data_IF_561314514053
#
_entry.id   IF_561314514053
#
_cell.length_a   1.000
_cell.length_b   1.000
_cell.length_c   1.000
_cell.angle_alpha   90.00
_cell.angle_beta   90.00
_cell.angle_gamma   90.00
#
_symmetry.space_group_name_H-M   'P 1'
#
loop_
_entity.id
_entity.type
_entity.pdbx_description
1 polymer ?
#
# COMPACT_ATOMS: atom_id res chain seq x y z
N UNK A 1 -60.73 -10.13 2.73
CA UNK A 1 -61.39 -8.95 1.27
C UNK A 1 -60.51 -9.37 -0.08
N UNK A 2 -61.17 -9.78 -0.86
CA UNK A 2 -61.96 -9.27 -2.07
C UNK A 2 -61.21 -8.18 -2.73
N UNK A 3 -61.30 -7.83 -4.18
CA UNK A 3 -61.80 -8.94 -5.05
C UNK A 3 -60.78 -8.23 -7.04
N UNK A 4 -60.71 -9.15 -7.31
CA UNK A 4 -61.27 -9.35 -8.78
C UNK A 4 -60.49 -8.65 -9.67
N UNK A 5 -60.11 -9.46 -11.17
CA UNK A 5 -60.23 -8.64 -12.41
C UNK A 5 -58.89 -9.41 -13.46
N UNK A 6 -59.56 -10.74 -13.01
CA UNK A 6 -60.33 -11.13 -15.02
C UNK A 6 -59.61 -10.87 -16.33
N UNK A 7 -59.37 -11.94 -17.02
CA UNK A 7 -59.81 -11.90 -18.42
C UNK A 7 -59.37 -11.10 -19.91
N UNK A 8 -58.95 -11.54 -20.42
CA UNK A 8 -58.53 -11.19 -21.77
C UNK A 8 -58.06 -12.02 -22.79
N UNK A 9 -58.52 -13.20 -23.06
CA UNK A 9 -58.02 -14.36 -24.41
C UNK A 9 -58.41 -13.49 -25.95
N UNK A 10 -58.19 -13.78 -26.52
CA UNK A 10 -58.46 -13.96 -27.93
C UNK A 10 -57.23 -14.55 -29.10
N UNK A 11 -58.18 -15.99 -29.05
CA UNK A 11 -57.57 -16.75 -30.10
C UNK A 11 -57.90 -16.16 -31.74
N UNK A 12 -57.30 -16.15 -32.70
CA UNK A 12 -57.18 -15.66 -34.20
C UNK A 12 -56.98 -17.20 -34.70
N UNK A 13 -58.04 -18.00 -35.44
CA UNK A 13 -57.73 -18.87 -35.90
C UNK A 13 -57.79 -18.16 -37.78
N UNK A 14 -57.07 -18.64 -38.43
CA UNK A 14 -57.02 -18.06 -39.78
C UNK A 14 -58.06 -18.48 -40.94
N UNK A 15 -57.68 -17.71 -41.92
CA UNK A 15 -57.68 -18.53 -43.54
C UNK A 15 -56.81 -18.14 -44.50
N UNK A 16 -56.79 -19.22 -45.12
CA UNK A 16 -56.66 -19.08 -46.95
C UNK A 16 -55.41 -18.18 -47.44
N UNK A 17 -54.67 -19.51 -47.95
CA UNK A 17 -54.42 -19.95 -49.78
C UNK A 17 -54.52 -18.46 -50.29
N UNK A 18 -53.81 -17.86 -50.99
CA UNK A 18 -53.51 -17.42 -52.49
C UNK A 18 -52.60 -18.26 -52.93
N UNK A 19 -53.13 -18.72 -54.03
CA UNK A 19 -52.19 -19.26 -55.44
C UNK A 19 -52.36 -18.22 -55.89
N UNK A 20 -50.78 -17.53 -56.72
CA UNK A 20 -50.61 -17.22 -57.79
C UNK A 20 -49.85 -17.46 -58.32
N UNK A 21 -49.44 -18.16 -58.96
CA UNK A 21 -48.20 -18.73 -60.49
C UNK A 21 -47.48 -17.46 -60.96
N UNK A 22 -46.26 -17.27 -61.26
CA UNK A 22 -45.58 -16.67 -62.10
C UNK A 22 -43.98 -17.56 -62.79
N UNK A 23 -44.15 -18.23 -63.75
CA UNK A 23 -43.27 -18.73 -64.30
C UNK A 23 -42.19 -17.85 -65.15
N UNK A 24 -41.13 -18.66 -64.86
CA UNK A 24 -40.07 -18.29 -66.09
C UNK A 24 -38.84 -18.26 -65.05
N UNK A 25 -37.99 -19.02 -64.68
CA UNK A 25 -37.38 -19.85 -66.21
C UNK A 25 -35.89 -20.64 -65.72
N UNK A 26 -36.47 -21.75 -66.15
CA UNK A 26 -35.05 -22.95 -65.98
C UNK A 26 -34.38 -22.80 -67.03
N UNK A 27 -33.46 -22.01 -66.66
CA UNK A 27 -32.29 -22.03 -67.56
C UNK A 27 -31.40 -23.97 -67.33
N UNK A 28 -31.56 -24.70 -68.03
CA UNK A 28 -31.00 -25.82 -68.40
C UNK A 28 -29.42 -25.71 -68.31
N UNK A 29 -29.00 -26.05 -67.15
CA UNK A 29 -27.68 -26.63 -66.73
C UNK A 29 -27.27 -27.73 -68.45
N UNK A 30 -26.89 -27.53 -69.00
CA UNK A 30 -26.13 -28.01 -69.87
C UNK A 30 -24.80 -29.13 -69.41
N UNK A 31 -25.49 -30.23 -69.16
CA UNK A 31 -24.70 -31.41 -69.16
C UNK A 31 -24.01 -31.41 -70.18
N UNK A 32 -22.94 -31.24 -70.05
CA UNK A 32 -21.66 -31.75 -71.06
C UNK A 32 -21.37 -33.23 -70.60
N UNK A 33 -21.72 -34.08 -71.10
CA UNK A 33 -21.45 -35.50 -71.12
C UNK A 33 -20.58 -35.65 -72.54
N UNK A 34 -19.26 -34.64 -72.07
CA UNK A 34 -17.94 -35.55 -73.44
C UNK A 34 -17.74 -36.22 -72.81
N UNK A 35 -18.01 -37.73 -72.91
CA UNK A 35 -17.56 -38.79 -72.73
C UNK A 35 -16.89 -38.75 -73.91
N UNK A 36 -15.55 -38.64 -74.08
CA UNK A 36 -14.14 -38.88 -75.27
C UNK A 36 -13.52 -40.54 -74.26
N UNK A 37 -13.73 -41.40 -74.86
CA UNK A 37 -13.71 -42.45 -74.90
C UNK A 37 -11.82 -42.14 -75.44
N UNK A 38 -10.79 -42.15 -73.95
CA UNK A 38 -9.62 -42.25 -75.42
C UNK A 38 -9.53 -43.95 -75.50
N UNK A 39 -9.93 -45.04 -76.67
CA UNK A 39 -9.29 -46.04 -77.38
C UNK A 39 -7.97 -45.70 -76.81
N UNK A 40 -6.98 -46.67 -76.06
CA UNK A 40 -5.80 -46.74 -76.18
C UNK A 40 -5.57 -47.70 -77.49
N UNK A 41 -5.12 -47.20 -79.04
CA UNK A 41 -4.95 -47.80 -80.20
C UNK A 41 -3.54 -48.06 -80.00
N UNK A 42 -2.99 -49.33 -79.85
CA UNK A 42 -2.10 -49.98 -79.83
C UNK A 42 -1.60 -50.22 -81.73
N UNK A 43 -0.50 -49.29 -82.02
CA UNK A 43 0.10 -49.10 -83.31
C UNK A 43 1.23 -50.29 -83.43
N UNK A 44 1.14 -51.29 -83.44
CA UNK A 44 2.45 -52.24 -84.31
C UNK A 44 2.80 -51.62 -85.48
N UNK A 45 4.08 -51.82 -85.65
CA UNK A 45 4.86 -51.09 -86.86
C UNK A 45 4.89 -52.48 -87.73
N UNK A 46 4.05 -52.09 -89.13
CA UNK A 46 4.35 -52.52 -90.14
C UNK A 46 4.00 -52.26 -91.79
N UNK A 47 5.43 -52.09 -92.10
CA UNK A 47 5.79 -52.18 -93.81
C UNK A 47 5.16 -50.69 -94.55
N UNK A 48 6.48 -50.00 -95.28
CA UNK A 48 6.69 -49.78 -96.19
C UNK A 48 5.60 -48.93 -97.20
N UNK A 49 6.03 -47.47 -97.41
CA UNK A 49 6.09 -47.30 -98.70
C UNK A 49 4.76 -46.64 -99.76
N UNK A 50 4.58 -44.95 -99.66
CA UNK A 50 4.34 -44.30 -100.64
C UNK A 50 2.92 -43.56 -99.94
N UNK A 51 3.55 -42.09 -99.95
CA UNK A 51 2.51 -41.30 -100.11
C UNK A 51 1.70 -40.99 -99.40
N UNK A 52 1.61 -40.52 -97.93
CA UNK A 52 0.54 -39.95 -97.52
C UNK A 52 1.15 -38.33 -96.84
N UNK A 53 0.16 -37.68 -97.34
CA UNK A 53 0.24 -36.33 -96.47
C UNK A 53 0.58 -36.21 -95.02
N UNK A 54 1.11 -35.99 -94.90
CA UNK A 54 1.74 -35.43 -93.04
C UNK A 54 0.82 -35.02 -92.84
N UNK A 55 -0.41 -35.53 -92.00
CA UNK A 55 -1.12 -34.98 -91.32
C UNK A 55 -0.93 -35.02 -90.08
N UNK A 56 0.44 -33.91 -89.40
CA UNK A 56 0.76 -33.92 -88.50
C UNK A 56 -0.35 -33.39 -87.16
N UNK A 57 -0.42 -34.34 -86.86
CA UNK A 57 -1.69 -34.54 -85.29
C UNK A 57 -0.29 -33.61 -84.29
N UNK A 58 -1.02 -32.43 -84.17
CA UNK A 58 -0.33 -31.75 -83.13
C UNK A 58 0.29 -32.62 -81.84
N UNK A 59 1.18 -32.95 -81.58
CA UNK A 59 1.81 -33.90 -80.27
C UNK A 59 1.02 -33.22 -79.27
N UNK A 60 -0.25 -33.66 -78.78
CA UNK A 60 -0.99 -33.23 -77.54
C UNK A 60 -0.13 -33.49 -75.81
N UNK A 61 0.61 -34.78 -76.16
CA UNK A 61 1.41 -34.74 -75.17
C UNK A 61 2.32 -34.08 -74.52
N UNK A 62 2.94 -32.71 -75.55
CA UNK A 62 3.19 -31.79 -74.83
C UNK A 62 2.95 -30.97 -74.75
N UNK A 63 1.54 -30.69 -74.97
CA UNK A 63 0.50 -29.48 -74.54
C UNK A 63 0.88 -29.66 -72.79
N UNK A 64 0.60 -28.29 -72.31
CA UNK A 64 0.46 -28.34 -70.80
C UNK A 64 -0.50 -27.10 -70.43
N UNK A 65 -0.80 -27.31 -69.19
CA UNK A 65 -2.13 -26.18 -68.64
C UNK A 65 -1.58 -25.76 -67.27
N UNK A 66 -1.65 -24.86 -67.14
CA UNK A 66 -1.28 -23.84 -65.96
C UNK A 66 -2.30 -24.02 -64.75
N UNK A 67 -2.04 -24.13 -63.70
CA UNK A 67 -2.53 -23.93 -62.61
C UNK A 67 -2.37 -23.11 -61.72
N UNK A 68 -3.36 -21.69 -61.76
CA UNK A 68 -2.77 -21.16 -61.02
C UNK A 68 -3.21 -20.83 -59.37
N UNK A 69 -2.79 -20.69 -58.05
CA UNK A 69 -3.43 -20.60 -56.99
C UNK A 69 -3.49 -19.39 -56.40
N UNK A 70 -4.53 -18.51 -56.36
CA UNK A 70 -4.75 -17.53 -55.46
C UNK A 70 -4.91 -17.77 -54.59
N UNK A 71 -4.39 -17.29 -53.09
CA UNK A 71 -4.53 -17.43 -51.49
C UNK A 71 -5.51 -16.73 -50.71
N UNK A 72 -6.31 -15.61 -52.00
CA UNK A 72 -7.02 -14.81 -51.43
C UNK A 72 -7.40 -14.22 -50.29
N UNK A 73 -5.49 -13.76 -49.71
CA UNK A 73 -5.10 -13.19 -48.18
C UNK A 73 -4.34 -13.85 -47.61
N UNK A 74 -4.46 -15.27 -47.94
CA UNK A 74 -3.04 -15.86 -46.96
C UNK A 74 -2.27 -16.36 -47.33
N UNK A 75 -0.87 -17.55 -46.83
CA UNK A 75 -0.06 -17.37 -47.75
C UNK A 75 0.31 -17.81 -49.27
N UNK A 76 1.45 -17.63 -49.13
CA UNK A 76 1.53 -17.38 -51.17
C UNK A 76 1.53 -19.39 -51.36
N UNK A 77 0.79 -19.61 -52.57
CA UNK A 77 1.16 -21.16 -53.20
C UNK A 77 1.60 -20.90 -54.47
N UNK A 78 2.51 -22.14 -54.42
CA UNK A 78 3.30 -21.88 -55.82
C UNK A 78 1.96 -22.49 -56.82
N UNK A 79 2.35 -21.74 -58.28
CA UNK A 79 1.47 -22.36 -59.67
C UNK A 79 2.17 -23.79 -59.53
N UNK A 80 1.58 -24.26 -60.41
CA UNK A 80 1.37 -25.84 -61.36
C UNK A 80 1.54 -25.80 -63.02
N UNK A 81 2.80 -26.74 -63.12
CA UNK A 81 2.08 -27.37 -64.47
C UNK A 81 2.03 -28.44 -65.18
N UNK A 82 0.50 -28.78 -65.51
CA UNK A 82 0.67 -30.29 -65.78
C UNK A 82 0.38 -30.52 -67.16
N UNK A 83 0.57 -31.65 -67.47
CA UNK A 83 -0.58 -32.04 -69.24
C UNK A 83 -1.34 -31.83 -69.20
N UNK A 84 -1.70 -31.73 -70.73
CA UNK A 84 -3.48 -31.87 -70.85
C UNK A 84 -3.95 -32.94 -70.93
N UNK A 85 -5.10 -32.86 -70.23
CA UNK A 85 -5.71 -33.93 -69.30
C UNK A 85 -5.00 -34.51 -68.21
N UNK A 86 -4.34 -34.18 -67.78
CA UNK A 86 -3.62 -34.57 -66.36
C UNK A 86 -4.27 -34.06 -65.44
N UNK A 87 -3.86 -34.58 -64.27
CA UNK A 87 -4.60 -33.56 -62.83
C UNK A 87 -3.72 -33.01 -61.82
N UNK A 88 -3.83 -31.48 -61.20
CA UNK A 88 -3.08 -31.39 -60.08
C UNK A 88 -3.12 -31.43 -58.89
N UNK A 89 -1.80 -31.62 -58.48
CA UNK A 89 -1.80 -31.76 -57.05
C UNK A 89 -2.20 -31.10 -56.16
N UNK A 90 -2.80 -31.34 -55.22
CA UNK A 90 -3.85 -30.55 -54.34
C UNK A 90 -2.55 -30.19 -53.18
N UNK A 91 -1.93 -28.42 -53.17
CA UNK A 91 -1.17 -28.06 -52.61
C UNK A 91 -1.33 -28.38 -51.48
N UNK A 92 -0.35 -27.98 -50.65
CA UNK A 92 -0.41 -28.15 -49.13
C UNK A 92 -1.31 -26.81 -48.72
N UNK A 93 -1.97 -26.79 -47.39
CA UNK A 93 -3.30 -25.76 -47.67
C UNK A 93 -2.44 -24.31 -46.75
N UNK A 94 -2.79 -23.29 -47.24
CA UNK A 94 -2.13 -21.90 -47.09
C UNK A 94 -2.23 -21.76 -45.84
N UNK A 95 -2.12 -20.99 -45.00
CA UNK A 95 -2.76 -20.33 -43.71
C UNK A 95 -2.84 -18.95 -43.75
N UNK A 96 -3.75 -18.28 -42.70
CA UNK A 96 -4.05 -16.86 -42.57
C UNK A 96 -4.62 -16.76 -41.30
N UNK A 97 -3.94 -15.65 -40.53
CA UNK A 97 -3.93 -15.54 -39.03
C UNK A 97 -5.89 -15.04 -39.13
N UNK A 98 -6.03 -15.91 -37.83
CA UNK A 98 -7.74 -15.83 -37.76
C UNK A 98 -8.75 -16.43 -38.41
N UNK A 99 -8.39 -17.25 -39.23
CA UNK A 99 -9.44 -18.06 -40.67
C UNK A 99 -8.79 -19.40 -40.45
N UNK A 100 -9.99 -19.89 -41.06
CA UNK A 100 -9.71 -21.70 -41.52
C UNK A 100 -10.07 -21.98 -42.62
N UNK A 101 -9.25 -22.06 -43.33
CA UNK A 101 -9.23 -22.91 -45.00
C UNK A 101 -10.39 -23.83 -45.05
N UNK A 102 -10.86 -23.26 -45.97
CA UNK A 102 -12.58 -23.95 -46.19
C UNK A 102 -12.17 -24.87 -47.93
N UNK A 103 -10.73 -24.48 -48.47
CA UNK A 103 -10.61 -25.29 -49.85
C UNK A 103 -10.36 -24.38 -50.84
N UNK A 104 -10.11 -24.79 -52.18
CA UNK A 104 -10.06 -24.42 -52.85
C UNK A 104 -10.78 -24.01 -54.05
N UNK A 105 -11.78 -23.32 -54.37
CA UNK A 105 -12.69 -23.07 -56.05
C UNK A 105 -12.30 -22.37 -56.55
N UNK A 106 -13.70 -22.59 -57.87
CA UNK A 106 -12.88 -22.23 -59.05
C UNK A 106 -13.63 -20.74 -59.60
N UNK A 107 -13.76 -19.93 -58.33
CA UNK A 107 -14.50 -18.03 -58.62
C UNK A 107 -13.74 -17.52 -56.96
N UNK A 108 -13.41 -16.49 -57.40
CA UNK A 108 -12.90 -15.95 -56.41
C UNK A 108 -13.63 -16.21 -54.95
N UNK A 109 -15.32 -15.60 -54.94
CA UNK A 109 -16.22 -15.24 -53.88
C UNK A 109 -17.31 -16.29 -53.63
N UNK A 110 -17.31 -17.04 -54.93
CA UNK A 110 -18.52 -17.62 -55.12
C UNK A 110 -17.71 -19.28 -55.70
N UNK A 111 -18.81 -20.25 -56.44
CA UNK A 111 -18.25 -21.31 -57.24
C UNK A 111 -18.50 -22.48 -56.81
N UNK A 112 -17.40 -23.57 -56.63
CA UNK A 112 -17.75 -25.34 -56.29
C UNK A 112 -16.31 -25.40 -55.79
N UNK A 113 -16.18 -25.79 -54.67
CA UNK A 113 -15.19 -26.34 -54.34
C UNK A 113 -14.35 -27.61 -55.21
N UNK A 114 -13.41 -27.21 -55.50
CA UNK A 114 -12.30 -27.70 -56.74
C UNK A 114 -12.02 -29.49 -56.21
N UNK A 115 -12.49 -29.99 -57.25
CA UNK A 115 -11.94 -31.46 -57.02
C UNK A 115 -10.06 -31.82 -57.83
N UNK A 116 -9.63 -32.27 -56.81
CA UNK A 116 -7.95 -32.23 -57.70
C UNK A 116 -8.41 -33.74 -58.61
N UNK A 117 -9.52 -34.70 -58.62
CA UNK A 117 -9.39 -35.87 -59.39
C UNK A 117 -9.62 -34.96 -60.95
N UNK A 118 -9.84 -33.64 -60.89
CA UNK A 118 -10.32 -33.64 -62.82
C UNK A 118 -9.90 -33.50 -63.28
N UNK A 119 -9.47 -33.71 -64.57
CA UNK A 119 -9.21 -33.20 -65.66
C UNK A 119 -8.91 -32.30 -66.39
N UNK A 120 -8.28 -31.73 -66.66
CA UNK A 120 -7.15 -30.10 -66.90
C UNK A 120 -6.86 -30.31 -67.93
N UNK A 121 -8.00 -29.32 -69.50
CA UNK A 121 -8.03 -29.43 -70.51
C UNK A 121 -7.74 -27.96 -70.90
N UNK A 122 -7.95 -26.77 -69.91
CA UNK A 122 -7.53 -25.34 -69.60
C UNK A 122 -6.77 -24.84 -68.76
N UNK A 123 -6.27 -23.84 -68.96
CA UNK A 123 -5.74 -23.00 -67.77
C UNK A 123 -6.42 -22.34 -66.73
N UNK A 124 -6.63 -22.65 -65.04
CA UNK A 124 -7.77 -22.25 -64.54
C UNK A 124 -6.82 -21.46 -63.41
N UNK A 125 -7.46 -20.61 -62.48
CA UNK A 125 -6.88 -19.88 -61.26
C UNK A 125 -8.08 -20.67 -59.97
N UNK A 126 -7.03 -21.03 -58.98
CA UNK A 126 -8.10 -21.31 -58.45
C UNK A 126 -8.05 -20.70 -56.58
N UNK A 127 -9.17 -20.59 -56.24
CA UNK A 127 -9.16 -19.37 -55.09
C UNK A 127 -9.51 -19.83 -53.83
N UNK A 128 -8.53 -19.94 -52.90
CA UNK A 128 -8.53 -19.94 -51.44
C UNK A 128 -9.87 -19.55 -50.97
N UNK A 129 -11.00 -20.29 -50.57
CA UNK A 129 -12.19 -19.73 -49.26
C UNK A 129 -11.62 -20.07 -47.86
N UNK A 130 -12.38 -19.19 -47.35
CA UNK A 130 -12.11 -18.89 -45.88
C UNK A 130 -13.58 -18.51 -45.07
N UNK A 131 -13.62 -19.19 -44.06
CA UNK A 131 -14.06 -18.86 -42.14
C UNK A 131 -13.26 -18.07 -41.60
N UNK A 132 -14.36 -16.74 -41.12
CA UNK A 132 -13.28 -16.24 -40.52
C UNK A 132 -13.83 -16.83 -38.68
N UNK A 133 -12.81 -16.92 -37.73
CA UNK A 133 -12.64 -18.11 -36.60
C UNK A 133 -13.34 -16.94 -35.46
N UNK A 134 -13.95 -17.55 -34.53
CA UNK A 134 -14.40 -16.98 -33.20
C UNK A 134 -13.69 -17.50 -32.24
N UNK A 135 -13.20 -16.18 -31.35
CA UNK A 135 -12.30 -16.49 -30.36
C UNK A 135 -13.17 -16.44 -28.83
N UNK A 136 -12.51 -17.01 -27.48
CA UNK A 136 -13.24 -16.90 -26.75
C UNK A 136 -12.55 -16.00 -26.01
N UNK A 137 -12.80 -14.66 -25.66
CA UNK A 137 -12.47 -13.71 -24.55
C UNK A 137 -12.72 -14.34 -23.02
N UNK A 138 -11.97 -14.41 -22.12
CA UNK A 138 -12.47 -14.82 -20.70
C UNK A 138 -12.11 -13.42 -19.77
N UNK A 139 -12.86 -13.08 -18.81
CA UNK A 139 -12.61 -12.27 -18.17
C UNK A 139 -12.03 -12.49 -16.52
N UNK A 140 -10.91 -12.10 -16.44
CA UNK A 140 -10.55 -12.23 -15.10
C UNK A 140 -10.45 -11.09 -14.28
N UNK A 141 -11.32 -10.96 -13.14
CA UNK A 141 -11.80 -9.44 -11.70
C UNK A 141 -10.34 -10.01 -11.30
N UNK A 142 -9.08 -10.02 -11.45
CA UNK A 142 -7.67 -9.85 -10.31
C UNK A 142 -7.83 -9.08 -9.13
N UNK A 143 -8.62 -10.37 -8.17
CA UNK A 143 -8.76 -10.14 -6.74
C UNK A 143 -10.15 -10.29 -6.77
N UNK A 144 -11.15 -10.36 -7.54
CA UNK A 144 -12.50 -10.45 -7.44
C UNK A 144 -12.71 -12.26 -8.37
N UNK A 145 -13.26 -12.42 -7.54
CA UNK A 145 -14.28 -13.95 -7.71
C UNK A 145 -15.02 -14.11 -8.56
N UNK A 146 -15.85 -12.93 -8.51
CA UNK A 146 -17.41 -13.24 -9.33
C UNK A 146 -17.34 -12.28 -10.35
N UNK A 147 -17.62 -12.98 -11.70
CA UNK A 147 -16.87 -12.08 -12.83
C UNK A 147 -18.44 -12.74 -13.36
N UNK A 148 -19.02 -11.46 -14.21
CA UNK A 148 -20.63 -11.79 -14.68
C UNK A 148 -20.03 -11.03 -15.64
N UNK A 149 -20.07 -11.82 -16.99
CA UNK A 149 -20.41 -12.91 -17.53
C UNK A 149 -18.64 -13.37 -17.31
N UNK A 150 -18.34 -14.49 -17.14
CA UNK A 150 -17.00 -15.10 -16.97
C UNK A 150 -16.06 -14.96 -18.68
N UNK A 151 -16.93 -14.75 -19.26
CA UNK A 151 -16.71 -15.16 -20.81
C UNK A 151 -17.57 -14.33 -21.77
N UNK A 152 -17.07 -14.19 -23.42
CA UNK A 152 -17.99 -14.28 -24.42
C UNK A 152 -17.27 -14.45 -25.25
N UNK A 153 -17.41 -14.54 -26.42
CA UNK A 153 -17.10 -15.26 -27.57
C UNK A 153 -17.15 -13.48 -28.99
N UNK A 154 -16.03 -13.65 -29.45
CA UNK A 154 -15.52 -12.34 -30.75
C UNK A 154 -15.02 -12.94 -31.70
N UNK A 155 -15.55 -12.49 -32.90
CA UNK A 155 -15.16 -13.28 -34.30
C UNK A 155 -13.73 -12.09 -34.60
N UNK A 156 -12.56 -12.80 -34.62
CA UNK A 156 -11.74 -11.93 -35.47
C UNK A 156 -11.57 -11.09 -36.04
N UNK A 157 -11.05 -10.12 -36.31
CA UNK A 157 -11.68 -8.61 -36.73
C UNK A 157 -12.31 -7.80 -35.93
N UNK A 158 -13.35 -8.60 -35.67
CA UNK A 158 -14.55 -7.66 -34.94
C UNK A 158 -14.02 -6.60 -34.04
N UNK A 159 -15.12 -6.04 -33.39
CA UNK A 159 -14.73 -5.31 -32.67
C UNK A 159 -14.94 -5.92 -31.07
N UNK A 160 -14.81 -5.87 -29.73
CA UNK A 160 -15.04 -6.41 -28.70
C UNK A 160 -16.20 -6.14 -28.27
N UNK A 161 -16.87 -4.89 -28.45
CA UNK A 161 -17.82 -4.30 -28.36
C UNK A 161 -18.30 -4.08 -26.58
N UNK A 162 -19.68 -3.98 -25.92
CA UNK A 162 -19.80 -4.01 -24.30
C UNK A 162 -19.18 -5.35 -24.18
N UNK A 163 -18.21 -4.09 -22.80
CA UNK A 163 -17.55 -5.22 -22.20
C UNK A 163 -18.22 -5.31 -20.73
N UNK A 164 -18.33 -6.19 -19.84
CA UNK A 164 -18.39 -6.12 -18.10
C UNK A 164 -18.20 -5.37 -17.39
N UNK A 165 -18.77 -4.25 -16.60
CA UNK A 165 -18.55 -3.42 -15.78
C UNK A 165 -18.18 -4.32 -14.09
N UNK A 166 -17.41 -3.72 -13.40
CA UNK A 166 -17.03 -4.16 -12.27
C UNK A 166 -16.76 -3.66 -11.07
N UNK A 167 -17.21 -4.03 -9.58
CA UNK A 167 -17.29 -2.87 -8.29
C UNK A 167 -16.42 -3.90 -7.28
N UNK A 168 -15.23 -3.35 -6.99
CA UNK A 168 -14.59 -4.07 -5.61
C UNK A 168 -14.56 -2.96 -4.42
N UNK A 169 -15.00 -3.58 -3.19
CA UNK A 169 -14.60 -2.21 -2.23
C UNK A 169 -13.56 -1.67 -1.98
N UNK A 170 -13.92 -0.21 -2.03
CA UNK A 170 -11.97 0.42 -1.82
C UNK A 170 -11.44 0.91 -3.02
N UNK A 171 -12.18 0.00 -4.06
CA UNK A 171 -11.31 0.26 -5.64
C UNK A 171 -12.00 0.82 -6.36
N UNK A 172 -11.65 2.23 -7.43
CA UNK A 172 -12.36 1.96 -8.66
C UNK A 172 -11.86 0.88 -9.75
N UNK A 173 -12.97 0.89 -10.99
CA UNK A 173 -12.34 -0.13 -11.79
C UNK A 173 -12.31 0.70 -13.10
N UNK A 174 -10.97 0.31 -13.43
CA UNK A 174 -10.62 1.12 -14.65
C UNK A 174 -10.70 0.78 -16.02
N UNK A 175 -11.06 -0.69 -15.97
CA UNK A 175 -11.27 -1.21 -17.06
C UNK A 175 -10.57 -2.64 -17.17
N UNK A 176 -10.53 -3.27 -18.54
CA UNK A 176 -9.93 -4.41 -18.69
C UNK A 176 -8.50 -4.43 -19.73
N UNK A 177 -7.65 -5.33 -19.41
CA UNK A 177 -6.36 -5.47 -19.86
C UNK A 177 -5.81 -6.33 -20.37
N UNK A 178 -4.99 -5.93 -21.20
CA UNK A 178 -4.38 -7.67 -22.01
C UNK A 178 -3.28 -8.25 -20.96
N UNK A 179 -2.96 -7.63 -20.27
CA UNK A 179 -2.73 -8.40 -19.05
C UNK A 179 -2.72 -8.10 -16.98
N UNK A 180 -2.10 -8.77 -16.61
CA UNK A 180 -2.57 -8.84 -14.49
C UNK A 180 -2.38 -7.43 -14.49
N UNK A 181 -0.73 -6.62 -15.28
CA UNK A 181 -0.05 -5.48 -14.50
C UNK A 181 0.46 -5.01 -15.94
N UNK A 182 -0.07 -3.95 -16.04
CA UNK A 182 0.18 -3.15 -17.66
C UNK A 182 -0.50 -3.55 -18.40
N UNK A 183 -0.01 -3.71 -20.13
CA UNK A 183 -1.10 -4.02 -21.13
C UNK A 183 -1.56 -3.10 -21.66
N UNK A 184 -2.19 -3.38 -22.67
CA UNK A 184 -3.09 -2.59 -23.41
C UNK A 184 -4.41 -2.23 -22.74
N UNK A 185 -5.08 -0.93 -22.41
CA UNK A 185 -6.69 -0.86 -21.92
C UNK A 185 -7.56 -1.54 -23.52
N UNK A 186 -8.36 -2.09 -23.15
CA UNK A 186 -9.36 -2.90 -23.65
C UNK A 186 -11.08 -2.46 -23.48
N UNK A 187 -11.42 -1.40 -24.60
CA UNK A 187 -12.65 -0.81 -24.93
C UNK A 187 -13.79 -1.46 -25.44
N UNK A 188 -14.59 -1.01 -25.86
CA UNK A 188 -16.14 -1.86 -26.44
C UNK A 188 -14.92 -1.21 -28.15
N UNK A 189 -14.66 0.00 -28.56
CA UNK A 189 -13.99 0.07 -29.88
C UNK A 189 -12.87 -0.69 -30.12
N UNK A 190 -12.04 -1.28 -29.31
CA UNK A 190 -11.10 -1.99 -29.82
C UNK A 190 -11.07 -3.20 -30.42
N UNK A 191 -10.39 -3.84 -31.62
CA UNK A 191 -10.65 -4.94 -32.13
C UNK A 191 -9.65 -5.95 -31.77
N UNK A 192 -10.40 -7.07 -32.14
CA UNK A 192 -10.10 -8.56 -31.40
C UNK A 192 -8.90 -8.88 -33.19
N UNK A 193 -7.68 -8.43 -32.77
CA UNK A 193 -6.46 -9.29 -33.36
C UNK A 193 -5.75 -10.16 -33.44
N UNK A 194 -6.13 -10.67 -32.02
CA UNK A 194 -5.76 -11.59 -31.65
C UNK A 194 -5.84 -13.46 -32.24
N UNK A 195 -5.01 -14.33 -32.80
CA UNK A 195 -5.52 -15.22 -33.45
C UNK A 195 -6.12 -16.65 -32.71
N UNK A 196 -6.23 -16.14 -31.25
CA UNK A 196 -6.23 -17.23 -30.00
C UNK A 196 -7.53 -16.77 -29.50
N UNK A 197 -7.94 -17.69 -28.26
CA UNK A 197 -8.04 -17.11 -26.73
C UNK A 197 -7.93 -16.31 -26.09
N UNK A 198 -8.46 -15.10 -25.86
CA UNK A 198 -7.62 -14.17 -24.70
C UNK A 198 -8.19 -14.33 -23.76
N UNK A 199 -7.49 -13.76 -22.60
CA UNK A 199 -8.04 -13.34 -21.32
C UNK A 199 -7.39 -12.00 -20.81
N UNK A 200 -8.51 -11.33 -20.75
CA UNK A 200 -8.42 -9.57 -20.21
C UNK A 200 -8.86 -9.71 -18.99
N UNK A 201 -8.15 -9.27 -18.04
CA UNK A 201 -7.64 -8.64 -16.61
C UNK A 201 -8.61 -7.40 -16.09
N UNK A 202 -9.29 -7.09 -15.25
CA UNK A 202 -9.27 -6.14 -14.58
C UNK A 202 -8.39 -5.31 -13.72
N UNK A 203 -8.66 -4.28 -14.14
CA UNK A 203 -7.30 -3.33 -13.63
C UNK A 203 -8.38 -2.44 -12.28
N UNK A 204 -7.42 -2.02 -11.44
CA UNK A 204 -7.73 -1.31 -10.11
C UNK A 204 -7.16 -0.13 -9.63
N UNK A 205 -7.97 0.55 -9.34
CA UNK A 205 -7.06 2.25 -8.37
C UNK A 205 -7.58 2.34 -7.30
N UNK A 206 -7.01 2.17 -6.56
CA UNK A 206 -7.15 1.74 -4.85
C UNK A 206 -7.64 3.25 -4.68
N UNK A 207 -9.23 3.73 -4.10
CA UNK A 207 -9.48 4.38 -3.98
C UNK A 207 -8.47 5.76 -2.80
N UNK A 208 -8.48 7.24 -2.42
CA UNK A 208 -7.85 7.69 -1.87
C UNK A 208 -8.56 8.96 -0.80
N UNK A 209 -8.13 8.24 0.43
CA UNK A 209 -8.78 9.12 1.33
C UNK A 209 -8.38 10.32 2.09
N UNK A 210 -8.75 11.63 2.50
CA UNK A 210 -8.28 12.37 3.44
C UNK A 210 -8.45 11.59 4.63
N UNK A 211 -6.98 11.76 5.21
CA UNK A 211 -6.68 11.51 6.68
C UNK A 211 -6.39 13.30 7.85
N UNK A 212 -7.68 13.74 8.47
CA UNK A 212 -7.20 14.73 9.00
C UNK A 212 -6.71 14.35 10.45
N UNK A 213 -5.55 15.42 11.07
CA UNK A 213 -5.28 15.69 11.78
C UNK A 213 -5.79 16.32 13.00
N UNK A 214 -6.27 16.08 14.12
CA UNK A 214 -6.81 17.04 15.26
C UNK A 214 -5.90 16.92 16.11
N UNK A 215 -4.83 17.76 16.43
CA UNK A 215 -4.21 17.50 17.62
C UNK A 215 -4.85 18.00 18.86
N UNK A 216 -5.93 17.99 18.76
CA UNK A 216 -6.80 18.28 20.31
C UNK A 216 -6.21 19.21 21.06
N UNK A 217 -6.34 20.64 21.22
CA UNK A 217 -5.90 21.61 22.03
C UNK A 217 -4.14 21.73 21.83
N UNK A 218 -3.50 21.30 20.51
CA UNK A 218 -2.42 21.53 20.34
C UNK A 218 -2.27 22.30 19.38
N UNK A 219 -1.62 22.20 18.15
CA UNK A 219 -1.41 22.60 16.51
C UNK A 219 -0.56 21.53 16.54
N UNK A 220 -0.74 21.34 14.59
CA UNK A 220 0.02 20.37 14.16
C UNK A 220 -0.04 20.35 12.42
N UNK A 221 0.65 20.46 11.75
CA UNK A 221 0.91 20.62 10.26
C UNK A 221 1.60 19.41 9.61
N UNK A 222 1.21 18.76 8.88
CA UNK A 222 0.15 19.63 8.09
C UNK A 222 -1.27 19.32 9.10
N UNK A 223 -2.43 19.69 8.34
CA UNK A 223 -3.75 19.37 8.79
C UNK A 223 -4.37 17.75 8.10
N UNK A 224 -3.84 17.39 7.31
CA UNK A 224 -4.29 16.48 6.34
C UNK A 224 -3.51 15.42 5.78
N UNK A 225 -3.94 14.71 5.32
CA UNK A 225 -3.06 14.16 3.99
C UNK A 225 -3.90 13.06 2.90
N UNK A 226 -3.44 12.71 1.99
CA UNK A 226 -3.88 11.84 1.32
C UNK A 226 -3.89 9.98 1.80
N UNK A 227 -4.31 9.00 1.66
CA UNK A 227 -3.71 7.93 2.00
C UNK A 227 -4.52 6.83 0.92
N UNK A 228 -4.02 5.90 0.50
CA UNK A 228 -4.74 4.63 -0.37
C UNK A 228 -5.28 3.70 0.44
N UNK A 229 -6.54 3.08 0.04
CA UNK A 229 -7.06 2.23 0.76
C UNK A 229 -6.18 0.97 0.87
N UNK A 230 -6.50 0.61 1.70
CA UNK A 230 -5.23 -0.91 2.40
C UNK A 230 -3.68 -0.35 2.50
N UNK A 231 -3.17 0.68 1.98
CA UNK A 231 -1.81 1.16 2.11
C UNK A 231 -1.53 1.71 3.71
N UNK A 232 -0.30 1.50 3.69
CA UNK A 232 -0.03 2.18 5.33
C UNK A 232 -0.01 3.62 5.35
N UNK A 233 -0.23 4.05 6.41
CA UNK A 233 -0.74 6.10 6.49
C UNK A 233 1.23 6.83 6.37
N UNK A 234 1.94 5.66 6.36
CA UNK A 234 3.39 6.48 6.28
C UNK A 234 3.41 7.28 7.11
N UNK A 235 4.77 8.33 6.98
CA UNK A 235 5.09 9.14 8.38
C UNK A 235 3.44 10.13 8.35
N UNK A 236 3.37 10.39 9.58
CA UNK A 236 2.52 11.10 10.08
C UNK A 236 3.21 12.13 10.87
N UNK A 237 2.40 13.69 11.19
CA UNK A 237 3.20 14.83 12.06
C UNK A 237 3.19 14.81 12.93
N UNK A 238 3.99 14.72 13.94
CA UNK A 238 3.87 15.48 15.07
C UNK A 238 3.56 16.14 15.84
N UNK A 239 2.30 16.81 16.94
CA UNK A 239 1.92 18.06 17.03
C UNK A 239 2.35 18.56 17.75
N UNK A 240 2.07 19.64 18.55
CA UNK A 240 2.91 20.63 19.52
C UNK A 240 1.75 20.33 20.29
N UNK A 241 2.06 20.65 21.75
CA UNK A 241 0.78 21.14 22.94
C UNK A 241 1.72 21.76 23.97
N UNK A 242 1.15 23.08 24.52
CA UNK A 242 2.31 23.10 25.51
C UNK A 242 1.83 22.64 27.02
N UNK A 243 3.22 22.50 27.48
CA UNK A 243 2.99 21.66 28.78
C UNK A 243 2.29 20.30 28.30
N UNK A 244 2.48 19.20 27.66
CA UNK A 244 1.95 17.70 27.09
C UNK A 244 3.61 17.52 26.02
N UNK A 245 2.78 16.13 26.42
CA UNK A 245 4.27 15.12 25.62
C UNK A 245 3.05 14.55 25.09
N UNK A 246 3.46 14.06 23.25
CA UNK A 246 2.78 13.50 22.58
C UNK A 246 2.96 12.08 22.79
N UNK A 247 2.02 11.03 22.64
CA UNK A 247 1.85 10.12 22.97
C UNK A 247 1.41 8.96 21.75
N UNK A 248 0.31 9.86 20.72
CA UNK A 248 0.38 9.01 19.78
C UNK A 248 -0.98 9.44 18.78
N UNK A 249 -0.82 9.13 17.85
CA UNK A 249 -2.41 9.39 16.91
C UNK A 249 -3.37 8.11 16.90
N UNK A 250 -4.85 8.55 17.15
CA UNK A 250 -5.41 8.01 18.09
C UNK A 250 -6.88 7.77 16.89
N UNK A 251 -7.87 6.62 16.86
CA UNK A 251 -8.99 6.60 16.03
C UNK A 251 -10.16 7.34 16.63
N UNK A 252 -10.04 7.61 17.96
CA UNK A 252 -10.97 8.81 18.76
C UNK A 252 -10.23 9.19 19.77
N UNK A 253 -10.94 10.25 20.55
CA UNK A 253 -10.64 10.96 21.13
C UNK A 253 -10.60 10.70 22.23
N UNK A 254 -10.77 9.29 22.86
CA UNK A 254 -10.61 8.80 24.33
C UNK A 254 -10.85 7.17 23.44
N UNK A 255 -10.06 6.68 24.09
CA UNK A 255 -10.39 4.83 23.99
C UNK A 255 -10.11 4.42 22.47
N UNK A 256 -9.27 5.49 21.75
CA UNK A 256 -9.07 4.74 20.19
C UNK A 256 -8.20 3.90 20.42
N UNK A 257 -8.13 3.12 19.28
CA UNK A 257 -6.63 2.17 18.39
C UNK A 257 -5.71 3.24 18.14
N UNK A 258 -4.74 3.23 18.86
CA UNK A 258 -3.31 3.50 18.36
C UNK A 258 -3.03 3.37 16.85
N UNK A 259 -2.86 4.51 15.99
CA UNK A 259 -2.55 3.97 14.50
C UNK A 259 -1.03 5.13 14.46
N UNK A 260 -0.14 4.05 13.65
CA UNK A 260 1.15 4.04 13.32
C UNK A 260 1.40 4.16 11.85
N UNK A 261 2.46 4.83 11.35
CA UNK A 261 2.89 4.61 10.45
C UNK A 261 2.96 3.65 9.05
N UNK A 262 2.54 2.55 10.23
CA UNK A 262 2.49 1.07 9.48
C UNK A 262 1.19 0.24 9.72
N UNK A 263 0.04 1.19 10.42
CA UNK A 263 -1.11 0.79 10.17
C UNK A 263 -1.71 1.24 8.61
N UNK A 264 -2.44 0.18 8.21
CA UNK A 264 -3.05 0.22 6.82
C UNK A 264 -4.82 1.18 6.95
N UNK A 265 -4.94 1.93 6.11
CA UNK A 265 -6.13 2.22 5.75
C UNK A 265 -6.92 1.26 5.59
N UNK A 266 -8.21 1.16 6.21
CA UNK A 266 -9.25 0.33 5.97
C UNK A 266 -10.76 0.62 6.05
N UNK A 267 -10.57 1.89 6.44
CA UNK A 267 -12.61 2.91 6.04
C UNK A 267 -12.57 2.71 4.81
N UNK A 268 -13.62 3.14 4.35
CA UNK A 268 -14.06 3.89 3.22
C UNK A 268 -14.40 5.34 2.66
N UNK A 269 -14.12 5.51 4.10
CA UNK A 269 -14.48 7.08 4.03
C UNK A 269 -13.30 8.26 4.13
N UNK A 270 -12.91 9.27 4.49
CA UNK A 270 -12.75 10.38 4.99
C UNK A 270 -11.93 9.75 6.83
N UNK A 271 -11.31 9.96 7.21
CA UNK A 271 -10.38 9.59 8.40
C UNK A 271 -10.24 10.94 9.07
N UNK A 272 -10.77 11.03 10.73
CA UNK A 272 -9.90 11.82 11.46
C UNK A 272 -9.32 10.93 12.68
N UNK A 273 -7.82 11.47 12.70
CA UNK A 273 -7.00 10.71 13.92
C UNK A 273 -6.72 11.97 15.12
N UNK A 274 -6.39 11.23 16.16
CA UNK A 274 -6.86 12.80 17.51
C UNK A 274 -5.72 12.22 17.89
N UNK A 275 -4.66 13.14 18.28
CA UNK A 275 -3.77 13.13 19.25
C UNK A 275 -4.15 12.86 20.61
N UNK A 276 -3.38 11.81 21.36
CA UNK A 276 -3.37 11.37 22.56
C UNK A 276 -1.91 12.41 23.47
N UNK A 277 -2.30 12.68 24.48
CA UNK A 277 -1.54 13.71 25.02
C UNK A 277 -1.14 13.14 26.33
N UNK A 278 -0.12 13.13 26.70
CA UNK A 278 0.29 12.28 28.76
C UNK A 278 0.73 13.99 28.71
N UNK A 279 -0.12 14.62 30.21
CA UNK A 279 0.86 15.81 30.64
C UNK A 279 1.85 15.71 30.72
N UNK A 280 2.47 16.67 30.76
CA UNK A 280 4.03 17.04 30.69
C UNK A 280 4.23 17.10 32.61
N UNK A 281 4.71 16.38 33.16
CA UNK A 281 5.28 16.81 34.30
C UNK A 281 6.16 17.67 34.14
N UNK A 282 5.78 18.97 34.80
CA UNK A 282 7.05 19.88 34.27
C UNK A 282 8.36 19.88 34.79
N UNK A 283 8.96 19.70 33.91
CA UNK A 283 10.53 20.09 34.41
C UNK A 283 10.46 21.79 34.91
N UNK A 284 10.76 21.60 35.70
CA UNK A 284 10.56 23.07 36.39
C UNK A 284 12.34 23.27 36.93
N UNK A 285 12.95 23.96 35.72
CA UNK A 285 14.05 24.25 35.81
C UNK A 285 14.09 24.25 37.43
N UNK A 286 14.53 23.10 38.18
CA UNK A 286 14.79 23.02 39.40
C UNK A 286 16.92 23.32 39.67
N UNK A 287 16.53 24.60 39.44
CA UNK A 287 17.91 24.78 39.92
C UNK A 287 18.66 24.48 41.33
N UNK A 288 19.54 23.15 41.38
CA UNK A 288 20.09 22.44 42.06
C UNK A 288 20.84 23.63 43.07
N UNK A 289 20.88 23.94 44.23
CA UNK A 289 22.15 24.53 45.32
C UNK A 289 22.64 23.32 45.86
N UNK A 290 23.85 23.10 45.70
CA UNK A 290 24.10 22.34 46.83
C UNK A 290 24.76 22.94 48.33
N UNK A 291 24.48 22.17 49.14
CA UNK A 291 24.81 22.39 50.58
C UNK A 291 26.08 21.46 51.01
N UNK A 292 27.15 22.54 51.36
CA UNK A 292 28.68 21.93 52.07
C UNK A 292 28.45 21.94 53.37
N UNK A 293 29.30 20.59 54.23
CA UNK A 293 29.44 20.65 55.62
C UNK A 293 30.55 20.35 55.78
N UNK A 294 30.95 21.22 56.48
CA UNK A 294 32.26 21.19 57.07
C UNK A 294 32.51 21.10 58.58
N UNK A 295 33.06 20.17 59.09
CA UNK A 295 33.88 20.00 60.56
C UNK A 295 35.24 20.45 61.17
N UNK A 296 34.99 21.26 62.16
CA UNK A 296 35.89 22.06 63.19
C UNK A 296 36.49 20.79 63.86
N UNK A 297 37.49 20.32 64.02
CA UNK A 297 38.41 19.21 65.03
C UNK A 297 38.64 19.91 66.26
N UNK A 298 38.68 20.92 66.62
CA UNK A 298 39.18 21.83 67.80
C UNK A 298 38.06 22.00 68.61
N UNK A 299 36.77 22.71 67.88
CA UNK A 299 35.59 23.12 68.42
C UNK A 299 34.60 22.14 68.32
N UNK A 300 34.76 20.67 67.35
CA UNK A 300 33.69 20.06 67.27
C UNK A 300 32.44 20.60 66.43
N UNK A 301 32.12 21.63 66.14
CA UNK A 301 31.67 22.32 65.55
C UNK A 301 30.93 22.15 63.93
N UNK A 302 30.05 21.91 63.30
CA UNK A 302 29.91 21.40 62.20
C UNK A 302 29.14 23.08 61.17
N UNK A 303 29.55 22.90 60.22
CA UNK A 303 29.13 24.23 59.39
C UNK A 303 28.37 24.10 58.41
N UNK A 304 27.35 24.13 57.82
CA UNK A 304 26.43 24.32 56.43
C UNK A 304 26.30 25.82 55.71
N UNK A 305 26.61 25.69 54.50
CA UNK A 305 26.56 26.45 53.72
C UNK A 305 26.21 26.02 52.22
N UNK A 306 25.95 26.96 51.32
CA UNK A 306 25.95 26.60 49.84
C UNK A 306 26.76 27.72 48.83
N UNK A 307 27.62 28.43 50.22
CA UNK A 307 28.55 29.43 49.06
C UNK A 307 29.64 28.20 48.98
N UNK A 308 30.00 28.32 48.18
CA UNK A 308 31.70 27.36 47.57
C UNK A 308 32.81 28.12 48.03
N UNK A 309 32.46 29.52 48.64
CA UNK A 309 33.72 30.41 48.86
C UNK A 309 33.91 30.24 50.48
N UNK A 310 32.91 30.47 50.49
CA UNK A 310 33.04 30.12 52.52
C UNK A 310 33.44 29.13 53.08
N UNK A 311 33.23 27.65 52.32
CA UNK A 311 33.48 26.51 52.47
C UNK A 311 35.00 26.27 52.26
N UNK A 312 35.08 26.66 51.00
CA UNK A 312 36.73 26.77 51.18
C UNK A 312 37.70 27.68 51.83
N UNK A 313 37.34 28.40 52.13
CA UNK A 313 37.68 29.71 53.39
C UNK A 313 38.00 28.47 54.60
N UNK A 314 36.74 28.38 55.16
CA UNK A 314 37.44 27.27 56.74
C UNK A 314 37.78 26.20 56.42
N UNK A 315 38.13 25.62 55.37
CA UNK A 315 39.05 24.23 55.02
C UNK A 315 40.19 25.14 55.32
N UNK A 316 40.41 26.46 54.16
CA UNK A 316 41.96 26.98 54.46
C UNK A 316 42.01 27.49 55.68
N UNK A 317 41.10 27.64 56.68
CA UNK A 317 41.37 27.59 58.37
C UNK A 317 41.86 26.81 59.42
N UNK A 318 41.85 25.18 58.50
CA UNK A 318 42.09 24.19 59.35
C UNK A 318 40.84 23.33 59.25
N UNK A 319 39.54 23.73 59.14
CA UNK A 319 38.56 22.60 59.30
C UNK A 319 38.50 21.40 58.10
N UNK A 320 37.72 20.50 58.48
CA UNK A 320 37.95 19.22 57.49
C UNK A 320 36.80 19.49 56.68
N UNK A 321 37.10 18.98 55.38
CA UNK A 321 35.72 18.80 54.23
C UNK A 321 35.63 17.07 54.46
N UNK A 322 34.35 16.89 55.45
CA UNK A 322 33.85 15.39 55.90
C UNK A 322 33.40 14.70 54.34
N UNK A 323 32.67 15.58 53.12
CA UNK A 323 32.47 15.05 52.31
C UNK A 323 33.53 15.24 51.08
N UNK A 324 34.54 15.01 51.52
CA UNK A 324 35.83 14.92 50.16
C UNK A 324 35.49 15.84 48.85
N UNK A 325 35.05 16.74 48.78
CA UNK A 325 34.74 17.61 47.91
C UNK A 325 33.19 17.67 47.15
N UNK A 326 32.29 16.78 48.16
CA UNK A 326 30.95 16.74 47.69
C UNK A 326 29.98 17.28 48.15
N UNK A 327 28.72 17.36 48.11
CA UNK A 327 27.86 18.31 48.54
C UNK A 327 27.45 17.49 49.67
N UNK A 328 27.16 17.89 50.76
CA UNK A 328 26.30 17.17 51.87
C UNK A 328 24.98 16.32 51.90
N UNK A 329 24.37 17.36 51.48
CA UNK A 329 22.75 17.36 50.44
C UNK A 329 22.31 18.07 49.29
N UNK A 330 21.55 18.13 48.32
CA UNK A 330 21.14 19.16 47.63
C UNK A 330 20.09 19.68 47.85
N UNK A 331 19.78 21.10 47.85
CA UNK A 331 18.73 22.16 47.97
C UNK A 331 17.99 22.75 46.69
N UNK A 332 17.37 23.23 46.53
CA UNK A 332 16.41 24.40 45.15
C UNK A 332 16.72 25.82 45.72
N UNK A 333 17.16 26.23 44.15
CA UNK A 333 16.60 27.58 44.30
C UNK A 333 15.29 28.46 44.78
N UNK A 334 15.87 29.60 45.48
CA UNK A 334 14.57 30.18 45.89
C UNK A 334 13.53 30.40 44.96
N UNK A 335 13.56 30.65 43.61
CA UNK A 335 12.55 30.51 42.90
C UNK A 335 11.59 29.18 42.12
N UNK A 336 12.08 28.15 43.38
CA UNK A 336 11.23 27.37 42.40
C UNK A 336 10.11 27.05 43.27
N UNK A 337 9.18 26.60 42.79
CA UNK A 337 7.72 26.60 42.84
C UNK A 337 7.60 25.94 44.25
N UNK A 338 7.22 26.56 45.19
CA UNK A 338 6.83 25.74 46.58
C UNK A 338 8.47 25.76 47.88
N UNK A 339 9.57 26.50 47.33
CA UNK A 339 10.51 26.05 48.00
C UNK A 339 10.16 27.08 49.19
N UNK A 340 10.87 26.29 50.45
CA UNK A 340 10.80 26.67 51.68
C UNK A 340 12.10 27.17 52.41
N UNK A 341 12.24 28.47 52.99
CA UNK A 341 13.53 29.06 53.41
C UNK A 341 13.89 28.59 54.78
N UNK A 342 14.89 27.93 54.63
CA UNK A 342 15.51 27.53 55.95
C UNK A 342 16.82 28.88 56.57
N UNK A 343 15.75 29.04 57.40
CA UNK A 343 16.87 30.24 58.29
C UNK A 343 17.82 29.80 59.30
N UNK A 344 18.83 30.59 59.04
CA UNK A 344 20.19 30.39 59.83
C UNK A 344 20.49 31.59 61.13
N UNK A 345 20.85 30.45 62.06
CA UNK A 345 20.96 31.37 63.05
C UNK A 345 22.53 31.12 63.78
N UNK A 346 22.81 32.50 64.28
CA UNK A 346 24.69 31.88 64.72
C UNK A 346 24.36 31.90 66.72
N UNK A 347 24.65 31.65 67.29
CA UNK A 347 25.11 31.72 68.44
C UNK A 347 26.70 32.55 68.96
N UNK A 348 26.78 33.79 69.02
CA UNK A 348 27.91 34.57 69.30
C UNK A 348 28.19 33.96 71.00
N UNK A 349 27.47 33.30 71.40
CA UNK A 349 28.41 32.94 72.90
C UNK A 349 29.36 31.59 72.56
N UNK A 350 28.88 30.80 72.04
CA UNK A 350 29.91 29.73 71.83
C UNK A 350 29.61 28.74 70.33
N UNK A 351 29.32 29.96 69.36
CA UNK A 351 29.88 29.48 68.00
C UNK A 351 28.80 28.56 67.59
N UNK A 352 27.92 28.11 68.21
CA UNK A 352 26.99 26.69 67.63
C UNK A 352 26.24 27.57 66.35
N UNK A 353 25.51 26.91 65.47
CA UNK A 353 25.09 27.21 64.29
C UNK A 353 23.48 26.63 63.97
N UNK A 354 22.45 27.11 64.04
CA UNK A 354 20.55 26.42 64.18
C UNK A 354 20.40 26.76 62.43
N UNK A 355 19.82 25.76 61.67
CA UNK A 355 19.35 25.83 60.48
C UNK A 355 17.78 25.12 60.73
N UNK A 356 16.40 26.02 60.30
CA UNK A 356 15.50 25.67 60.55
C UNK A 356 14.68 26.56 59.49
N UNK A 357 13.65 25.29 59.37
CA UNK A 357 12.58 26.06 58.71
C UNK A 357 11.30 26.49 59.45
N UNK A 358 11.15 25.70 60.79
CA UNK A 358 10.34 26.54 61.78
C UNK A 358 10.44 28.32 61.99
N UNK A 359 9.91 29.42 61.54
CA UNK A 359 9.70 30.55 61.38
C UNK A 359 10.16 31.03 63.12
N UNK A 360 9.04 30.02 64.00
CA UNK A 360 8.85 30.39 65.37
C UNK A 360 9.97 29.97 66.52
N UNK A 361 10.53 28.84 65.82
CA UNK A 361 11.80 28.91 66.47
C UNK A 361 13.35 29.71 66.25
N UNK A 362 13.39 29.62 65.09
CA UNK A 362 13.99 31.26 63.92
C UNK A 362 13.78 32.33 65.34
N UNK A 363 12.48 32.89 65.27
CA UNK A 363 12.16 34.20 66.25
C UNK A 363 12.49 34.27 67.79
N UNK A 364 12.06 32.56 67.90
CA UNK A 364 12.79 32.54 69.30
C UNK A 364 14.07 32.29 69.72
N UNK A 365 15.06 32.44 68.79
CA UNK A 365 16.58 32.20 69.08
C UNK A 365 17.04 33.39 69.40
N UNK A 366 16.67 34.12 67.86
CA UNK A 366 16.65 35.40 67.77
C UNK A 366 16.46 36.47 68.97
N UNK A 367 15.50 36.22 69.89
CA UNK A 367 15.26 37.19 70.90
C UNK A 367 15.94 36.63 71.98
N UNK A 368 16.21 35.49 72.20
CA UNK A 368 17.14 34.98 73.33
C UNK A 368 18.68 35.25 72.94
N UNK A 369 19.01 36.19 71.52
CA UNK A 369 20.39 36.61 71.53
C UNK A 369 20.89 35.67 70.41
N UNK A 370 20.52 35.04 70.17
CA UNK A 370 21.29 34.67 68.68
C UNK A 370 20.96 35.77 67.44
N UNK A 371 22.33 35.56 66.71
CA UNK A 371 22.41 36.62 65.30
C UNK A 371 21.57 35.63 64.00
N UNK A 372 20.74 36.57 63.75
CA UNK A 372 20.02 36.50 62.45
C UNK A 372 20.65 36.61 61.24
N UNK A 373 21.18 35.63 60.36
CA UNK A 373 21.94 35.80 59.74
C UNK A 373 21.07 35.32 58.35
N UNK A 374 20.45 35.39 58.11
CA UNK A 374 19.16 35.48 56.95
C UNK A 374 18.89 33.62 56.61
N UNK A 375 18.44 34.06 55.19
CA UNK A 375 18.40 32.89 55.00
C UNK A 375 19.33 31.33 54.33
N UNK A 376 19.61 31.14 55.10
CA UNK A 376 20.66 30.06 54.14
C UNK A 376 20.61 29.16 52.97
N UNK A 377 19.50 28.86 53.01
CA UNK A 377 19.12 28.15 51.29
C UNK A 377 17.53 28.00 51.74
N UNK A 378 16.82 27.01 50.29
CA UNK A 378 15.35 26.93 50.31
C UNK A 378 15.11 25.47 50.22
N UNK A 379 14.63 24.81 50.94
CA UNK A 379 14.33 23.47 50.83
C UNK A 379 13.15 23.01 50.21
N UNK A 380 13.01 22.25 49.35
CA UNK A 380 11.58 21.87 48.17
C UNK A 380 10.90 21.35 49.14
N UNK A 381 9.33 21.85 48.96
CA UNK A 381 8.56 21.28 49.15
C UNK A 381 7.79 20.21 49.94
N UNK A 382 8.90 19.17 48.35
CA UNK A 382 8.64 17.74 48.08
C UNK A 382 10.09 17.51 47.84
N UNK A 383 10.61 16.63 47.83
CA UNK A 383 11.87 16.14 47.50
C UNK A 383 12.41 14.51 47.67
N UNK A 384 12.81 13.77 46.96
CA UNK A 384 13.21 11.88 47.48
C UNK A 384 13.99 11.57 48.96
N UNK A 385 14.55 12.71 49.38
CA UNK A 385 15.86 12.51 50.48
C UNK A 385 15.02 13.41 51.55
N UNK A 386 15.70 13.28 53.08
CA UNK A 386 15.00 13.42 54.29
C UNK A 386 16.58 14.02 54.69
N UNK A 387 16.28 15.26 55.16
CA UNK A 387 17.08 15.41 56.30
C UNK A 387 17.50 15.74 57.93
N UNK A 388 17.71 14.82 57.84
CA UNK A 388 17.79 14.64 59.43
C UNK A 388 18.33 15.54 60.37
N UNK A 389 17.55 16.07 61.70
CA UNK A 389 18.19 16.75 62.76
C UNK A 389 18.55 16.31 64.10
N UNK A 390 19.48 16.42 63.96
CA UNK A 390 20.38 15.61 65.68
C UNK A 390 20.99 16.96 66.48
N UNK A 391 20.71 16.50 67.43
CA UNK A 391 20.77 17.92 69.02
C UNK A 391 21.76 16.92 69.76
N UNK A 392 22.94 18.06 70.29
CA UNK A 392 23.30 17.37 71.23
C UNK A 392 23.30 17.93 72.36
N UNK A 393 22.89 16.96 73.57
CA UNK A 393 22.26 17.97 74.41
C UNK A 393 23.62 18.79 75.51
N UNK A 394 24.98 17.99 75.32
CA UNK A 394 26.14 18.62 76.01
C UNK A 394 26.67 19.37 74.99
N UNK A 395 27.37 19.71 74.03
CA UNK A 395 27.60 20.75 73.45
C UNK A 395 26.51 21.77 72.59
N UNK A 396 25.31 21.77 72.69
CA UNK A 396 24.59 22.70 72.28
C UNK A 396 24.02 22.75 70.84
N UNK A 397 25.13 21.87 70.09
CA UNK A 397 25.21 21.65 68.27
C UNK A 397 24.24 20.75 67.72
N UNK A 398 23.98 21.13 66.40
CA UNK A 398 23.18 20.55 65.47
C UNK A 398 23.90 19.79 64.92
N UNK A 399 23.29 19.02 63.67
CA UNK A 399 23.47 17.75 63.05
C UNK A 399 23.03 17.93 62.13
N UNK A 400 23.05 17.44 60.57
CA UNK A 400 21.84 17.69 59.79
C UNK A 400 22.96 16.39 58.62
N UNK A 401 21.99 15.46 58.23
CA UNK A 401 22.16 14.36 57.46
C UNK A 401 21.32 13.64 56.47
N UNK A 402 21.39 13.46 55.14
CA UNK A 402 20.71 12.58 54.48
C UNK A 402 20.61 11.31 54.93
N UNK A 403 21.30 10.62 55.41
CA UNK A 403 22.28 9.55 55.99
C UNK A 403 21.39 8.77 57.19
N UNK A 404 20.96 8.28 56.60
CA UNK A 404 19.61 7.64 58.03
C UNK A 404 20.61 6.61 58.81
N UNK A 405 21.19 6.03 58.04
CA UNK A 405 22.79 5.11 58.83
C UNK A 405 23.30 6.25 59.97
N UNK A 406 23.95 7.65 59.75
CA UNK A 406 24.30 8.39 60.24
C UNK A 406 23.90 8.81 61.72
N UNK A 407 22.34 8.85 61.08
CA UNK A 407 21.12 9.26 62.14
C UNK A 407 21.12 8.54 63.76
N UNK A 408 21.11 7.24 62.91
CA UNK A 408 20.78 6.74 63.82
C UNK A 408 22.24 5.99 64.56
N UNK A 409 23.48 6.12 63.89
CA UNK A 409 24.44 5.78 64.55
C UNK A 409 25.06 6.86 65.82
N UNK A 410 24.64 8.41 65.64
CA UNK A 410 24.86 9.48 66.23
C UNK A 410 23.74 9.67 67.35
N UNK A 411 22.48 8.86 67.32
CA UNK A 411 21.74 8.62 68.66
C UNK A 411 22.04 7.71 68.98
N UNK A 412 22.61 6.45 68.66
CA UNK A 412 23.31 5.76 69.38
C UNK A 412 24.20 5.98 70.17
N UNK A 413 25.03 6.77 69.74
CA UNK A 413 26.41 7.65 70.58
C UNK A 413 25.47 8.64 71.50
N UNK A 414 24.26 9.03 71.99
CA UNK A 414 23.88 9.77 72.62
C UNK A 414 23.20 11.03 72.86
N UNK A 415 23.44 11.67 70.90
CA UNK A 415 22.79 12.57 70.72
C UNK A 415 21.38 12.48 70.48
N UNK A 416 20.63 13.34 71.20
CA UNK A 416 18.92 13.42 70.62
C UNK A 416 18.65 13.38 69.06
N UNK A 417 18.18 12.06 68.64
CA UNK A 417 17.40 12.55 67.15
C UNK A 417 15.99 13.39 67.42
N UNK A 418 16.14 14.18 66.30
CA UNK A 418 14.94 15.26 66.55
C UNK A 418 13.47 15.43 65.15
N UNK A 419 14.58 14.68 64.12
CA UNK A 419 13.69 13.95 63.12
C UNK A 419 13.62 14.43 61.91
N UNK A 420 12.79 14.45 61.02
CA UNK A 420 12.41 15.31 59.98
C UNK A 420 12.78 16.48 60.04
N UNK A 421 13.85 17.03 59.77
CA UNK A 421 13.94 19.30 59.46
C UNK A 421 13.59 19.08 58.15
N UNK A 422 13.72 18.56 57.06
CA UNK A 422 12.92 19.11 55.91
C UNK A 422 13.41 18.26 54.61
N UNK A 423 12.70 18.27 53.30
CA UNK A 423 13.22 17.45 52.56
C UNK A 423 14.29 18.14 51.42
N UNK A 424 15.24 17.03 50.98
CA UNK A 424 16.42 17.84 50.13
C UNK A 424 16.23 17.17 48.58
N UNK A 425 17.25 17.41 47.46
CA UNK A 425 16.61 16.61 46.15
C UNK A 425 17.51 15.23 46.21
#
# INVERSE_FOLDING_TARGET
MSLFGRNGSHAGRGPRRGRRALAGLVSAAMLISGGVLATAATASAAETGRGDTDISFPDLNTKTVNVSFDPNGGSGVPSQTVKLGGQAAEPTAPTWPGHTFLGWYTQRNTGIKYDFRTLLVTDITLYAHWSTNVYTVTFDGNGVQTVVPTSKTVRYGDRYGTLPTMARVGYTFDGWYTAKTGGTHVVAETTMTTADNVTLYAHWTANTYTVTFNAVGGSVSPLSKKVQYESAYGTLPTPTRAGYTFVGWYTLPVDGTNVTADSKLTDLRNVTLYAHWKRGTEHVDVHTVPVYRVYNRNSGLHHYTTSWGEKTLLVRLGWRDENHGSNSFVTVSKNTAGAQPVYREYNPHNGTHNWTLNRAEHNMLVRLGWRDEGIGWYAPKNGPSTVWRLYNPHSGEHVYTTSHGEYLAVVHAGWRGEGAAWRSL
#
